data_IF_208133833106
#
_entry.id   IF_208133833106
#
_cell.length_a   1.000
_cell.length_b   1.000
_cell.length_c   1.000
_cell.angle_alpha   90.00
_cell.angle_beta   90.00
_cell.angle_gamma   90.00
#
_symmetry.space_group_name_H-M   'P 1'
#
loop_
_entity.id
_entity.type
_entity.pdbx_description
1 polymer ?
#
# COMPACT_ATOMS: atom_id res chain seq x y z
N UNK A 1 17.04 -16.60 8.35
CA UNK A 1 18.05 -15.28 8.13
C UNK A 1 17.74 -14.18 7.38
N UNK A 2 18.05 -12.96 7.40
CA UNK A 2 17.90 -12.28 6.06
C UNK A 2 19.30 -11.52 6.21
N UNK A 3 19.79 -11.32 4.86
CA UNK A 3 21.49 -10.80 4.80
C UNK A 3 21.15 -9.88 4.37
N UNK A 4 22.80 -9.20 4.93
CA UNK A 4 22.55 -7.73 4.98
C UNK A 4 22.42 -7.20 3.78
N UNK A 5 22.30 -7.58 2.34
CA UNK A 5 22.70 -7.06 1.12
C UNK A 5 20.82 -6.70 1.21
N UNK A 6 20.13 -8.70 1.54
CA UNK A 6 18.41 -8.56 1.90
C UNK A 6 17.82 -7.49 2.25
N UNK A 7 18.37 -6.74 3.45
CA UNK A 7 18.17 -5.68 4.37
C UNK A 7 18.25 -5.08 3.36
N UNK A 8 19.42 -4.37 2.81
CA UNK A 8 19.25 -3.14 2.43
C UNK A 8 18.30 -3.11 1.00
N UNK A 9 18.08 -3.77 0.67
CA UNK A 9 17.40 -3.57 -0.30
C UNK A 9 15.60 -3.59 0.18
N UNK A 10 15.75 -4.21 1.22
CA UNK A 10 14.45 -4.09 1.90
C UNK A 10 14.17 -2.57 2.18
N UNK A 11 15.36 -2.19 3.04
CA UNK A 11 14.96 -0.57 3.52
C UNK A 11 14.58 0.07 2.46
N UNK A 12 15.00 0.20 1.33
CA UNK A 12 14.91 1.17 0.04
C UNK A 12 13.81 0.86 0.03
N UNK A 13 12.93 -0.43 0.06
CA UNK A 13 11.66 -0.73 -0.83
C UNK A 13 10.69 -0.13 -0.08
N UNK A 14 10.40 -0.78 1.31
CA UNK A 14 9.15 -0.48 2.18
C UNK A 14 9.47 1.40 1.74
N UNK A 15 10.00 2.34 2.15
CA UNK A 15 9.73 3.68 1.83
C UNK A 15 8.86 4.12 0.90
N UNK A 16 9.51 3.54 0.17
CA UNK A 16 8.46 3.46 -1.11
C UNK A 16 7.06 3.09 -1.24
N UNK A 17 7.49 2.12 -0.56
CA UNK A 17 5.69 1.38 -1.05
C UNK A 17 5.00 2.19 -0.08
N UNK A 18 5.17 2.47 1.29
CA UNK A 18 4.81 3.28 2.04
C UNK A 18 3.89 5.04 1.33
N UNK A 19 5.00 5.53 0.96
CA UNK A 19 4.72 6.11 -0.18
C UNK A 19 3.55 6.64 -0.98
N UNK A 20 3.32 5.22 -1.45
CA UNK A 20 2.49 5.01 -2.56
C UNK A 20 1.13 4.73 -1.91
N UNK A 21 1.14 4.30 -0.77
CA UNK A 21 0.27 4.27 0.18
C UNK A 21 -0.46 5.03 0.80
N UNK A 22 0.28 6.07 1.25
CA UNK A 22 0.03 7.77 1.53
C UNK A 22 -0.68 8.71 0.20
N UNK A 23 -0.02 8.21 -0.47
CA UNK A 23 -0.86 9.40 -1.70
C UNK A 23 -2.40 8.63 -2.08
N UNK A 24 -2.66 7.41 -2.15
CA UNK A 24 -3.69 6.29 -2.49
C UNK A 24 -4.55 7.04 -1.64
N UNK A 25 -4.12 7.16 -0.05
CA UNK A 25 -5.01 7.22 1.14
C UNK A 25 -5.07 8.61 1.03
N UNK A 26 -4.51 9.64 0.53
CA UNK A 26 -4.86 10.97 0.59
C UNK A 26 -5.79 10.71 -0.77
N UNK A 27 -5.64 10.53 -1.93
CA UNK A 27 -6.55 11.01 -3.08
C UNK A 27 -8.14 9.87 -2.42
N UNK A 28 -7.87 8.91 -1.99
CA UNK A 28 -9.41 8.20 -0.90
C UNK A 28 -10.01 9.18 -0.78
N UNK A 29 -9.28 9.44 0.52
CA UNK A 29 -10.20 10.73 1.57
C UNK A 29 -10.68 12.25 1.14
N UNK A 30 -9.55 12.54 -0.50
CA UNK A 30 -10.50 13.64 -0.76
C UNK A 30 -11.92 13.28 -1.59
N UNK A 31 -11.33 12.10 -2.35
CA UNK A 31 -13.02 11.58 -3.10
C UNK A 31 -14.01 11.03 -2.33
N UNK A 32 -13.63 10.99 -1.08
CA UNK A 32 -14.38 10.07 0.35
C UNK A 32 -15.41 11.04 0.75
N UNK A 33 -15.59 12.33 0.25
CA UNK A 33 -16.90 13.35 1.62
C UNK A 33 -18.05 12.69 1.01
N UNK A 34 -18.39 12.06 0.26
CA UNK A 34 -19.97 11.82 -0.62
C UNK A 34 -20.32 10.75 -0.03
N UNK A 35 -20.11 9.64 0.32
CA UNK A 35 -21.12 8.77 0.97
C UNK A 35 -20.63 7.47 2.02
N UNK A 36 -21.32 7.08 2.98
CA UNK A 36 -21.54 6.91 4.68
C UNK A 36 -21.46 5.30 4.08
N UNK A 37 -21.77 4.63 3.05
CA UNK A 37 -22.27 3.31 2.95
C UNK A 37 -20.93 2.22 3.00
N UNK A 38 -19.81 2.98 2.93
CA UNK A 38 -18.73 2.33 3.20
C UNK A 38 -17.75 2.54 4.36
N UNK A 39 -18.32 2.86 5.51
CA UNK A 39 -17.20 3.32 6.43
C UNK A 39 -16.56 2.25 7.36
N UNK A 40 -17.39 0.88 7.10
CA UNK A 40 -16.43 0.35 8.20
C UNK A 40 -15.21 -0.49 6.87
N UNK A 41 -15.46 0.06 5.47
CA UNK A 41 -14.33 -0.21 4.91
C UNK A 41 -13.02 0.56 4.96
N UNK A 42 -13.50 1.58 5.13
CA UNK A 42 -12.23 2.95 5.76
C UNK A 42 -12.15 2.96 7.05
N UNK A 43 -12.46 2.61 7.48
CA UNK A 43 -11.78 2.13 8.94
C UNK A 43 -10.97 1.20 9.08
N UNK A 44 -11.38 0.17 8.43
CA UNK A 44 -10.53 -1.21 8.77
C UNK A 44 -9.36 -0.70 7.61
N UNK A 45 -9.21 -0.46 6.24
CA UNK A 45 -8.55 0.23 5.37
C UNK A 45 -7.18 1.36 6.45
N UNK A 46 -7.79 2.30 7.09
CA UNK A 46 -7.01 3.02 7.76
C UNK A 46 -6.19 2.51 8.62
N UNK A 47 -7.18 1.78 9.67
CA UNK A 47 -6.45 0.58 10.41
C UNK A 47 -5.09 0.08 9.79
N UNK A 48 -5.66 -0.58 8.96
CA UNK A 48 -4.31 -1.41 7.99
C UNK A 48 -3.27 -0.22 7.67
N UNK A 49 -3.74 0.73 7.08
CA UNK A 49 -2.68 1.86 7.55
C UNK A 49 -1.83 1.91 8.20
N UNK A 50 -2.58 2.27 9.47
CA UNK A 50 -1.68 2.54 10.56
C UNK A 50 -0.81 1.54 11.54
N UNK A 51 -1.31 0.20 11.42
CA UNK A 51 -1.22 -0.74 11.99
C UNK A 51 0.61 -1.22 10.90
N UNK A 52 -0.06 -1.45 9.54
CA UNK A 52 1.06 -2.01 8.68
C UNK A 52 1.92 -0.72 8.85
N UNK A 53 2.02 0.37 8.65
CA UNK A 53 2.84 1.63 8.32
C UNK A 53 3.77 1.61 9.56
N UNK A 54 3.39 2.06 10.76
CA UNK A 54 4.29 1.81 11.94
C UNK A 54 4.55 0.12 11.93
N UNK A 55 4.23 -0.60 11.94
CA UNK A 55 5.48 -1.81 11.80
C UNK A 55 5.96 -2.00 10.71
N UNK A 56 6.17 -1.34 9.70
CA UNK A 56 6.76 -0.95 8.67
C UNK A 56 8.01 -0.03 8.76
N UNK A 57 7.72 1.05 9.71
CA UNK A 57 9.29 1.89 10.28
C UNK A 57 9.65 1.37 11.09
N UNK A 58 9.43 0.34 11.85
CA UNK A 58 9.84 -0.65 13.32
C UNK A 58 10.71 -1.04 12.02
N UNK A 59 9.89 -2.08 11.19
CA UNK A 59 11.05 -2.74 10.46
C UNK A 59 12.34 -2.53 9.43
N UNK A 60 11.81 -1.01 8.77
CA UNK A 60 12.92 -0.55 8.26
C UNK A 60 14.08 -0.06 9.32
N UNK A 61 13.67 0.16 10.44
CA UNK A 61 14.79 0.58 11.49
C UNK A 61 15.67 -0.78 11.63
N UNK A 62 15.27 -1.78 11.84
CA UNK A 62 16.07 -2.60 11.97
C UNK A 62 16.85 -3.23 10.96
N UNK A 63 16.45 -3.03 9.66
CA UNK A 63 17.22 -3.49 8.50
C UNK A 63 18.23 -2.26 8.66
N UNK A 64 18.05 -0.92 8.75
CA UNK A 64 19.13 -0.14 8.57
C UNK A 64 20.28 -0.60 9.48
N UNK A 65 20.11 -0.54 10.75
CA UNK A 65 20.69 -1.20 12.23
C UNK A 65 21.39 -2.53 11.55
N UNK A 66 21.08 -2.82 11.36
CA UNK A 66 21.61 -4.68 10.94
C UNK A 66 22.55 -4.13 9.62
N UNK A 67 22.26 -3.50 8.73
CA UNK A 67 22.87 -2.91 7.43
C UNK A 67 24.25 -2.29 8.01
N UNK A 68 24.21 -1.54 8.95
CA UNK A 68 25.20 -0.57 9.50
C UNK A 68 25.95 -1.02 10.53
N UNK A 69 25.58 -2.53 11.19
CA UNK A 69 26.45 -3.73 11.62
C UNK A 69 27.13 -4.40 11.18
N UNK A 70 26.87 -4.71 9.88
CA UNK A 70 27.26 -5.61 9.29
C UNK A 70 26.64 -7.09 9.32
N UNK A 71 25.63 -7.21 10.68
CA UNK A 71 25.55 -8.14 10.74
C UNK A 71 23.74 -8.60 10.14
N UNK A 72 24.15 -9.85 10.32
CA UNK A 72 22.53 -10.64 9.52
C UNK A 72 21.50 -10.83 10.53
N UNK A 73 20.37 -10.33 9.75
CA UNK A 73 18.77 -10.37 10.90
C UNK A 73 18.46 -11.58 11.02
N UNK A 74 18.81 -12.05 12.10
CA UNK A 74 18.51 -13.95 12.49
C UNK A 74 17.35 -13.69 13.69
N UNK A 75 16.61 -14.90 14.39
CA UNK A 75 15.68 -14.90 14.91
C UNK A 75 14.58 -14.50 14.73
N UNK A 76 14.39 -13.59 15.90
CA UNK A 76 12.69 -13.47 15.80
C UNK A 76 12.12 -12.16 14.79
N UNK A 77 13.62 -10.82 14.79
CA UNK A 77 13.36 -9.78 14.16
C UNK A 77 13.38 -10.41 12.42
N UNK A 78 13.94 -11.14 11.77
CA UNK A 78 13.71 -11.62 10.52
C UNK A 78 12.26 -12.28 10.06
N UNK A 79 11.88 -12.63 10.84
CA UNK A 79 10.15 -13.29 10.80
C UNK A 79 9.39 -11.90 10.94
N UNK A 80 9.69 -10.95 11.67
CA UNK A 80 9.06 -10.04 12.45
C UNK A 80 8.86 -9.15 10.55
N UNK A 81 10.12 -8.77 10.11
CA UNK A 81 10.40 -8.18 8.95
C UNK A 81 9.72 -8.98 7.75
N UNK A 82 9.81 -9.99 7.36
CA UNK A 82 9.15 -10.45 6.66
C UNK A 82 7.80 -10.44 6.77
N UNK A 83 6.94 -10.56 7.68
CA UNK A 83 5.58 -10.72 8.04
C UNK A 83 5.41 -9.20 7.58
N UNK A 84 6.16 -7.98 8.21
CA UNK A 84 5.33 -6.29 8.06
C UNK A 84 5.88 -6.08 6.48
N UNK A 85 6.71 -6.98 5.63
CA UNK A 85 6.95 -6.71 4.61
C UNK A 85 6.19 -7.40 3.31
N UNK A 86 5.70 -8.72 3.60
CA UNK A 86 4.36 -9.49 3.13
C UNK A 86 2.86 -8.26 3.48
N UNK A 87 2.58 -7.93 4.33
CA UNK A 87 1.60 -7.12 4.83
C UNK A 87 1.84 -5.86 3.93
N UNK A 88 2.72 -5.36 3.65
CA UNK A 88 3.02 -3.95 2.85
C UNK A 88 2.50 -4.38 1.94
N UNK A 89 3.31 -5.39 0.97
CA UNK A 89 3.24 -5.77 0.00
C UNK A 89 1.47 -5.95 -0.55
N UNK A 90 0.63 -6.79 0.21
CA UNK A 90 -0.50 -7.28 0.10
C UNK A 90 -1.78 -6.02 0.24
N UNK A 91 -1.07 -4.58 1.05
CA UNK A 91 -1.76 -4.20 1.23
C UNK A 91 -1.79 -3.02 -0.12
N UNK A 92 -0.50 -2.66 -0.62
CA UNK A 92 0.02 -2.27 -1.58
C UNK A 92 -0.78 -2.67 -2.93
N UNK A 93 -0.63 -3.88 -2.96
CA UNK A 93 -1.29 -4.59 -4.57
C UNK A 93 -2.68 -4.35 -4.04
N UNK A 94 -3.39 -4.30 -2.83
CA UNK A 94 -4.99 -4.19 -3.37
C UNK A 94 -5.30 -2.84 -3.28
N UNK A 95 -4.25 -1.81 -2.62
CA UNK A 95 -4.71 -0.54 -3.26
C UNK A 95 -4.38 0.22 -4.57
N UNK A 96 -3.00 -0.84 -5.36
CA UNK A 96 -3.35 -0.85 -6.62
C UNK A 96 -4.02 -1.40 -7.42
N UNK A 97 -5.10 -2.34 -7.33
CA UNK A 97 -6.16 -3.20 -7.54
C UNK A 97 -7.33 -2.10 -7.93
N UNK A 98 -7.74 -2.09 -6.28
CA UNK A 98 -8.47 -0.78 -6.21
C UNK A 98 -8.48 0.68 -7.23
N UNK A 99 -7.64 1.20 -6.99
CA UNK A 99 -7.58 1.88 -8.10
C UNK A 99 -7.46 1.70 -9.77
N UNK A 100 -7.05 0.71 -10.42
CA UNK A 100 -7.21 0.60 -11.26
C UNK A 100 -8.64 0.06 -12.03
N UNK A 101 -9.22 -0.72 -10.77
CA UNK A 101 -10.38 -0.81 -10.78
C UNK A 101 -11.64 -0.02 -11.32
N UNK A 102 -11.47 1.12 -10.34
CA UNK A 102 -12.07 2.38 -10.24
C UNK A 102 -12.24 3.49 -11.92
N UNK A 103 -10.63 3.33 -12.28
CA UNK A 103 -10.29 3.80 -13.45
C UNK A 103 -10.76 3.43 -14.75
N UNK A 104 -10.83 1.95 -14.61
CA UNK A 104 -11.49 1.12 -15.63
C UNK A 104 -13.22 1.34 -15.48
N UNK A 105 -13.73 1.51 -14.17
CA UNK A 105 -15.26 1.57 -14.25
C UNK A 105 -15.89 3.22 -15.07
N UNK A 106 -14.65 4.34 -14.81
CA UNK A 106 -14.58 5.59 -14.97
C UNK A 106 -14.47 5.80 -16.67
N UNK A 107 -13.84 5.10 -17.00
CA UNK A 107 -13.39 4.54 -18.71
C UNK A 107 -14.69 4.00 -19.46
N UNK A 108 -15.13 3.21 -19.08
CA UNK A 108 -16.68 2.14 -19.28
C UNK A 108 -17.79 3.58 -19.29
N UNK A 109 -17.63 3.90 -17.96
CA UNK A 109 -18.68 4.75 -17.91
C UNK A 109 -18.88 5.96 -19.07
N UNK A 110 -17.17 6.48 -19.10
CA UNK A 110 -17.45 7.49 -20.65
C UNK A 110 -18.04 6.60 -21.94
N UNK A 111 -17.34 5.31 -22.48
CA UNK A 111 -17.32 5.03 -23.11
C UNK A 111 -18.99 4.47 -23.51
N UNK A 112 -19.57 4.11 -22.68
CA UNK A 112 -21.13 4.20 -22.87
C UNK A 112 -21.87 5.52 -22.75
N UNK A 113 -21.74 6.94 -22.17
CA UNK A 113 -22.24 8.11 -22.59
C UNK A 113 -21.59 8.27 -24.10
N UNK A 114 -20.55 7.93 -24.62
CA UNK A 114 -20.20 8.72 -25.91
C UNK A 114 -21.36 7.66 -26.93
N UNK A 115 -21.50 6.39 -26.25
CA UNK A 115 -22.44 5.30 -27.56
C UNK A 115 -23.97 6.28 -27.39
N UNK A 116 -24.44 6.82 -26.00
CA UNK A 116 -25.99 7.38 -26.30
C UNK A 116 -26.02 8.28 -26.92
N UNK A 117 -24.95 9.52 -26.86
CA UNK A 117 -24.82 10.24 -27.80
C UNK A 117 -24.59 9.80 -29.79
N UNK A 118 -24.22 8.96 -29.62
CA UNK A 118 -24.03 8.65 -31.37
C UNK A 118 -25.94 8.41 -31.79
N UNK A 119 -26.46 7.96 -31.18
CA UNK A 119 -27.76 7.01 -31.10
C UNK A 119 -29.49 8.82 -30.92
N UNK A 120 -28.79 9.95 -30.32
CA UNK A 120 -29.32 11.23 -30.45
C UNK A 120 -29.60 12.18 -31.15
N UNK A 121 -28.63 11.33 -32.52
CA UNK A 121 -28.21 12.51 -33.68
C UNK A 121 -28.72 11.34 -35.24
#
# INVERSE_FOLDING_TARGET
MISTDGAALIAGVIPVGLLVLVLELRRTLLTLAIEFRFLWIRIVFVLLLFVGGLGSSVAVLICVISVSSGEAIRGFFAGFVLITGFALASTVGGAIAFAIGRMTAVILARASDEEIRKFDL
#
